data_IF_841110497750
#
_entry.id   IF_841110497750
#
_cell.length_a   1.000
_cell.length_b   1.000
_cell.length_c   1.000
_cell.angle_alpha   90.00
_cell.angle_beta   90.00
_cell.angle_gamma   90.00
#
_symmetry.space_group_name_H-M   'P 1'
#
loop_
_entity.id
_entity.type
_entity.pdbx_description
1 polymer ?
#
# COMPACT_ATOMS: atom_id res chain seq x y z
N UNK A 1 -25.90 20.32 9.49
CA UNK A 1 -25.75 18.97 9.57
C UNK A 1 -25.33 18.10 11.15
N UNK A 2 -26.16 19.46 11.97
CA UNK A 2 -25.68 18.92 13.77
C UNK A 2 -25.96 18.07 14.69
N UNK A 3 -26.87 16.68 13.49
CA UNK A 3 -27.69 15.82 14.56
C UNK A 3 -26.77 14.72 15.12
N UNK A 4 -25.32 14.40 13.97
CA UNK A 4 -25.14 13.19 13.94
C UNK A 4 -24.26 13.21 15.31
N UNK A 5 -24.02 12.29 16.11
CA UNK A 5 -23.47 12.11 17.31
C UNK A 5 -22.13 11.14 17.03
N UNK A 6 -21.99 10.04 16.77
CA UNK A 6 -20.91 8.81 16.13
C UNK A 6 -20.94 8.73 14.49
N UNK A 7 -20.31 9.06 13.93
CA UNK A 7 -20.09 8.74 12.31
C UNK A 7 -18.57 8.68 12.15
N UNK A 8 -18.70 8.15 10.87
CA UNK A 8 -16.87 8.40 10.67
C UNK A 8 -16.75 8.83 8.55
N UNK A 9 -16.10 9.60 8.11
CA UNK A 9 -15.70 9.99 6.81
C UNK A 9 -14.63 9.32 6.15
N UNK A 10 -15.29 9.21 4.92
CA UNK A 10 -13.99 8.70 3.84
C UNK A 10 -13.58 9.33 3.46
N UNK A 11 -12.23 10.08 2.79
CA UNK A 11 -11.62 11.15 2.78
C UNK A 11 -10.38 11.08 1.74
N UNK A 12 -9.68 11.57 0.50
CA UNK A 12 -8.73 11.70 0.04
C UNK A 12 -8.49 10.11 -0.24
N UNK A 13 -6.96 10.05 -0.28
CA UNK A 13 -6.51 8.45 -0.97
C UNK A 13 -7.32 7.40 0.02
N UNK A 14 -6.40 7.38 1.27
CA UNK A 14 -6.88 6.61 2.19
C UNK A 14 -6.92 6.96 3.78
N UNK A 15 -8.07 7.98 4.08
CA UNK A 15 -8.08 8.57 5.18
C UNK A 15 -9.46 8.50 5.46
N UNK A 16 -9.69 7.72 6.71
CA UNK A 16 -11.13 7.60 7.67
C UNK A 16 -10.81 8.67 8.75
N UNK A 17 -11.76 9.50 8.89
CA UNK A 17 -11.67 10.16 10.12
C UNK A 17 -13.03 9.56 11.25
N UNK A 18 -12.88 9.50 12.37
CA UNK A 18 -13.83 8.84 13.23
C UNK A 18 -14.42 9.77 14.08
N UNK A 19 -15.36 9.84 14.58
CA UNK A 19 -16.37 10.91 15.24
C UNK A 19 -16.39 10.11 16.68
N UNK A 20 -16.76 10.85 17.61
CA UNK A 20 -17.57 10.78 18.94
C UNK A 20 -18.10 12.06 19.61
N UNK A 21 -19.12 11.93 19.93
CA UNK A 21 -20.22 13.16 20.27
C UNK A 21 -19.81 14.41 19.08
N UNK A 22 -19.75 14.52 17.77
CA UNK A 22 -19.23 15.11 16.78
C UNK A 22 -17.80 15.68 16.42
N UNK A 23 -17.67 15.15 17.79
CA UNK A 23 -15.63 15.36 17.97
C UNK A 23 -15.03 14.89 16.70
N UNK A 24 -13.58 15.16 16.12
CA UNK A 24 -13.21 13.83 15.39
C UNK A 24 -12.06 13.50 16.52
N UNK A 25 -11.70 12.44 16.54
CA UNK A 25 -10.80 11.51 17.34
C UNK A 25 -9.51 10.87 17.07
N UNK A 26 -10.01 10.45 15.73
CA UNK A 26 -8.65 9.37 15.05
C UNK A 26 -9.05 10.15 13.44
N UNK A 27 -7.74 10.37 12.84
CA UNK A 27 -7.22 10.44 11.01
C UNK A 27 -6.94 9.35 10.96
N UNK A 28 -6.72 8.35 10.23
CA UNK A 28 -6.06 7.54 9.29
C UNK A 28 -5.16 7.65 7.96
N UNK A 29 -3.52 7.44 8.25
CA UNK A 29 -2.92 8.27 6.70
C UNK A 29 -3.64 9.11 5.87
N UNK A 30 -3.54 9.91 6.95
CA UNK A 30 -3.60 11.16 6.13
C UNK A 30 -2.50 12.04 5.06
N UNK A 31 -2.66 12.11 3.91
CA UNK A 31 -2.08 12.50 3.16
C UNK A 31 -2.81 14.11 2.36
N UNK A 32 -2.61 15.01 2.91
CA UNK A 32 -3.32 16.11 3.00
C UNK A 32 -2.78 17.49 2.12
N UNK A 33 -1.46 17.31 1.73
CA UNK A 33 -0.74 18.07 0.99
C UNK A 33 0.79 17.64 0.47
N UNK A 34 1.29 18.47 -0.50
CA UNK A 34 2.52 17.67 -1.09
C UNK A 34 2.19 16.13 -1.85
N UNK A 35 3.14 16.42 -2.78
CA UNK A 35 2.80 15.05 -3.97
C UNK A 35 3.47 13.79 -3.06
N UNK A 36 3.28 12.78 -3.74
CA UNK A 36 3.67 11.71 -3.11
C UNK A 36 4.87 11.06 -4.24
N UNK A 37 5.78 9.94 -4.29
CA UNK A 37 6.54 9.35 -4.99
C UNK A 37 7.26 10.37 -5.56
N UNK A 38 8.29 11.29 -5.17
CA UNK A 38 9.16 12.82 -5.83
C UNK A 38 8.00 13.61 -6.50
N UNK A 39 6.87 13.33 -6.06
CA UNK A 39 5.75 14.43 -6.70
C UNK A 39 5.22 13.58 -8.09
N UNK A 40 5.38 12.26 -8.12
CA UNK A 40 4.77 11.79 -9.66
C UNK A 40 3.67 11.36 -8.96
N UNK A 41 2.80 11.60 -7.55
CA UNK A 41 1.72 11.07 -7.17
C UNK A 41 0.23 12.19 -6.96
N UNK A 42 -0.58 13.12 -7.39
CA UNK A 42 -1.25 13.96 -6.70
C UNK A 42 -2.61 13.30 -5.78
N UNK A 43 -3.32 13.96 -5.33
CA UNK A 43 -4.71 13.40 -4.73
C UNK A 43 -5.39 13.93 -6.35
N UNK A 44 -6.01 12.87 -6.98
CA UNK A 44 -7.37 12.89 -7.92
C UNK A 44 -9.08 13.78 -7.20
N UNK A 45 -8.67 13.93 -6.39
CA UNK A 45 -10.12 15.10 -5.54
C UNK A 45 -9.45 15.82 -4.40
N UNK A 46 -9.91 16.97 -4.11
CA UNK A 46 -9.56 17.55 -2.99
C UNK A 46 -9.76 17.37 -1.53
N UNK A 47 -9.79 17.54 -0.69
CA UNK A 47 -9.81 17.36 0.61
C UNK A 47 -10.74 18.69 0.71
N UNK A 48 -12.07 18.58 1.43
CA UNK A 48 -12.92 19.92 1.45
C UNK A 48 -12.21 20.15 2.78
N UNK A 49 -12.43 21.75 2.66
CA UNK A 49 -11.92 22.74 4.22
C UNK A 49 -12.97 22.36 5.48
N UNK A 50 -13.88 21.41 5.48
CA UNK A 50 -14.08 20.46 6.53
C UNK A 50 -13.69 19.50 7.02
N UNK A 51 -13.29 18.46 5.98
CA UNK A 51 -12.75 17.87 6.13
C UNK A 51 -11.34 17.77 7.14
N UNK A 52 -10.58 18.87 6.19
CA UNK A 52 -9.13 18.70 6.27
C UNK A 52 -9.51 19.58 7.85
N UNK A 53 -9.82 20.40 7.93
CA UNK A 53 -10.31 21.10 9.81
C UNK A 53 -10.36 20.02 10.48
N UNK A 54 -11.20 18.89 10.35
CA UNK A 54 -11.08 18.03 10.98
C UNK A 54 -10.35 16.71 11.09
N UNK A 55 -9.46 16.59 10.13
CA UNK A 55 -8.52 15.67 10.27
C UNK A 55 -7.07 16.99 10.87
N UNK A 56 -7.20 17.78 11.07
CA UNK A 56 -5.70 18.61 11.79
C UNK A 56 -6.94 18.78 13.30
N UNK A 57 -7.72 18.66 13.28
CA UNK A 57 -8.38 18.88 14.91
C UNK A 57 -8.06 17.37 15.90
N UNK A 58 -8.17 16.26 14.99
CA UNK A 58 -7.67 14.82 14.86
C UNK A 58 -6.52 14.43 16.86
N UNK A 59 -6.79 14.22 17.68
CA UNK A 59 -5.92 14.00 18.65
C UNK A 59 -4.72 13.03 18.32
N UNK A 60 -5.89 12.03 17.80
CA UNK A 60 -4.78 10.74 17.17
C UNK A 60 -4.53 10.76 15.63
N UNK A 61 -3.85 10.33 15.36
CA UNK A 61 -3.03 10.04 13.72
C UNK A 61 -2.39 8.79 13.71
N UNK A 62 -3.22 8.04 13.21
CA UNK A 62 -2.74 6.46 12.36
C UNK A 62 -2.10 6.23 11.68
N UNK A 63 -1.12 5.83 11.33
CA UNK A 63 0.16 5.41 10.03
C UNK A 63 -0.02 3.92 9.97
N UNK A 64 -0.65 3.33 8.83
CA UNK A 64 -0.51 1.85 8.28
C UNK A 64 1.17 1.18 8.39
N UNK A 65 1.66 2.23 7.30
CA UNK A 65 3.28 2.08 7.02
C UNK A 65 3.61 3.41 6.20
N UNK A 66 5.01 3.09 5.87
CA UNK A 66 5.99 4.03 5.88
C UNK A 66 5.74 4.44 3.99
N UNK A 67 5.18 3.85 3.15
CA UNK A 67 4.26 4.48 1.89
C UNK A 67 4.16 6.22 1.70
N UNK A 68 4.68 7.30 1.19
CA UNK A 68 4.15 8.57 0.93
C UNK A 68 3.13 8.74 1.00
N UNK A 69 1.87 7.87 0.17
CA UNK A 69 0.70 8.76 0.23
C UNK A 69 0.00 8.01 1.03
N UNK A 70 0.35 7.20 2.34
CA UNK A 70 0.22 6.83 3.79
C UNK A 70 0.93 7.91 4.67
N UNK A 71 2.30 7.76 4.83
CA UNK A 71 2.66 8.74 5.65
C UNK A 71 3.66 9.62 5.13
N UNK A 72 2.83 10.80 4.35
CA UNK A 72 3.34 11.94 3.73
C UNK A 72 4.49 12.70 4.53
N UNK A 73 5.30 12.87 3.74
CA UNK A 73 6.49 13.61 4.72
C UNK A 73 6.06 15.25 4.83
N UNK A 74 5.54 15.51 3.88
CA UNK A 74 5.04 17.08 4.04
C UNK A 74 3.72 17.46 4.95
N UNK A 75 2.48 16.33 5.16
CA UNK A 75 1.40 16.12 5.60
C UNK A 75 2.03 15.82 7.36
N UNK A 76 2.81 15.25 7.78
CA UNK A 76 3.48 14.76 8.79
C UNK A 76 3.55 15.87 9.92
N UNK A 77 4.39 16.65 9.15
CA UNK A 77 4.49 18.30 9.83
C UNK A 77 3.41 18.83 10.25
N UNK A 78 1.87 18.53 10.15
CA UNK A 78 0.87 19.37 11.01
C UNK A 78 0.51 18.15 11.89
N UNK A 79 0.86 17.52 11.68
CA UNK A 79 0.65 16.35 13.37
C UNK A 79 1.58 16.54 14.30
N UNK A 80 2.63 17.50 14.37
CA UNK A 80 3.93 17.32 15.63
C UNK A 80 3.10 17.64 17.02
N UNK A 81 2.03 18.65 17.38
CA UNK A 81 1.20 18.20 18.53
C UNK A 81 0.38 17.27 18.78
N UNK A 82 0.02 16.40 17.71
CA UNK A 82 -0.55 15.11 18.17
C UNK A 82 -0.11 13.71 18.20
N UNK A 83 -1.07 12.62 18.92
CA UNK A 83 -0.64 11.39 19.18
C UNK A 83 -0.36 10.93 18.26
N UNK A 84 0.75 10.14 17.60
CA UNK A 84 1.21 9.30 16.66
C UNK A 84 0.86 7.97 17.07
N UNK A 85 -0.49 6.98 16.56
CA UNK A 85 -0.10 5.61 16.44
C UNK A 85 0.49 4.85 15.87
N UNK A 86 1.01 3.90 15.82
CA UNK A 86 2.14 2.88 15.11
C UNK A 86 1.47 1.69 16.01
N UNK A 87 1.48 1.00 14.23
CA UNK A 87 1.40 -0.82 14.29
C UNK A 87 3.01 -1.33 15.05
N UNK A 88 3.15 -2.56 15.82
CA UNK A 88 4.00 -2.76 16.49
C UNK A 88 5.20 -3.71 15.97
N UNK A 89 5.39 -3.37 14.89
CA UNK A 89 6.67 -3.71 13.20
C UNK A 89 8.07 -3.93 13.95
N UNK A 90 8.44 -5.04 14.24
CA UNK A 90 10.01 -5.87 14.15
C UNK A 90 10.79 -4.65 13.51
N UNK A 91 11.42 -4.33 14.20
CA UNK A 91 12.89 -3.15 14.46
C UNK A 91 12.27 -1.99 14.40
N UNK A 92 10.94 -1.47 14.35
CA UNK A 92 10.36 -0.49 14.48
C UNK A 92 10.98 1.40 13.82
N UNK A 93 11.01 0.71 13.11
CA UNK A 93 11.83 1.41 11.86
C UNK A 93 10.92 3.18 12.12
N UNK A 94 9.61 3.26 11.48
CA UNK A 94 8.79 4.17 11.82
C UNK A 94 8.47 4.82 12.96
N UNK A 95 8.58 4.06 14.48
CA UNK A 95 8.61 5.15 15.43
C UNK A 95 9.93 5.57 15.92
N UNK A 96 11.05 4.84 15.74
CA UNK A 96 11.80 5.69 16.11
C UNK A 96 12.74 6.91 15.16
N UNK A 97 12.24 6.60 13.97
CA UNK A 97 12.74 7.81 13.14
C UNK A 97 12.04 8.56 13.90
N UNK A 98 10.27 8.94 13.56
CA UNK A 98 9.40 9.88 14.31
C UNK A 98 9.69 10.52 15.56
N UNK A 99 10.05 9.59 16.54
CA UNK A 99 10.43 10.11 17.62
C UNK A 99 11.76 10.58 17.83
N UNK A 100 12.80 10.54 16.95
CA UNK A 100 14.26 11.32 16.80
C UNK A 100 13.66 12.50 16.32
N UNK A 101 12.73 12.56 15.16
CA UNK A 101 12.17 13.89 14.82
C UNK A 101 11.31 14.99 15.75
N UNK A 102 11.00 14.11 17.16
CA UNK A 102 10.44 14.62 18.22
C UNK A 102 8.62 14.65 18.15
N UNK A 103 8.36 13.78 17.35
CA UNK A 103 6.70 13.44 17.70
C UNK A 103 6.23 12.27 18.83
N UNK A 104 5.52 12.73 19.11
CA UNK A 104 4.80 12.00 20.05
C UNK A 104 4.12 10.88 19.76
N UNK A 105 5.07 9.26 19.76
CA UNK A 105 4.51 7.96 18.94
C UNK A 105 3.78 7.66 20.06
N UNK A 106 3.02 6.49 19.88
CA UNK A 106 3.08 5.42 21.09
C UNK A 106 2.32 4.47 19.73
N UNK A 107 3.10 2.66 20.13
CA UNK A 107 3.26 1.49 19.89
C UNK A 107 1.40 0.86 20.31
N UNK A 108 0.64 0.52 19.36
CA UNK A 108 -0.24 -0.28 19.81
C UNK A 108 -0.28 -1.35 20.14
N UNK A 109 -0.83 -2.37 20.99
CA UNK A 109 -0.43 -3.44 20.83
C UNK A 109 -1.30 -4.52 19.90
N UNK A 110 -0.65 -5.21 19.55
CA UNK A 110 -1.21 -6.48 18.27
C UNK A 110 -2.74 -7.20 18.80
N UNK A 111 -3.54 -7.04 18.04
CA UNK A 111 -5.04 -8.09 18.10
C UNK A 111 -5.61 -7.73 19.44
N UNK A 112 -5.23 -6.26 20.53
CA UNK A 112 -5.94 -5.85 21.11
C UNK A 112 -6.70 -4.90 21.38
N UNK A 113 -8.01 -4.49 21.23
CA UNK A 113 -8.79 -3.42 21.36
C UNK A 113 -8.37 -2.17 22.48
N UNK A 114 -7.71 -0.95 22.20
CA UNK A 114 -7.60 0.22 22.54
C UNK A 114 -8.40 1.30 22.54
N UNK A 115 -9.04 1.62 23.39
CA UNK A 115 -10.13 2.58 23.79
C UNK A 115 -9.76 3.95 23.51
N UNK A 116 -9.67 4.86 22.53
CA UNK A 116 -9.58 6.12 22.58
C UNK A 116 -10.46 7.17 22.41
N UNK A 117 -12.21 7.24 23.02
CA UNK A 117 -12.86 7.80 23.31
C UNK A 117 -14.20 6.74 24.01
N UNK A 118 -15.73 7.33 24.18
CA UNK A 118 -16.76 6.34 24.69
C UNK A 118 -17.09 5.63 23.52
N UNK A 119 -17.13 5.95 22.59
CA UNK A 119 -17.79 5.54 21.31
C UNK A 119 -16.63 4.85 20.32
N UNK A 120 -15.32 5.39 20.74
CA UNK A 120 -14.11 5.32 19.65
C UNK A 120 -13.26 4.35 19.99
N UNK A 121 -13.07 3.03 19.68
CA UNK A 121 -11.64 1.85 20.07
C UNK A 121 -11.38 1.36 18.73
N UNK A 122 -9.97 0.69 18.65
CA UNK A 122 -9.32 0.45 17.52
C UNK A 122 -8.04 -0.85 17.96
N UNK A 123 -8.10 -1.72 16.65
CA UNK A 123 -7.29 -2.87 16.80
C UNK A 123 -6.51 -2.79 15.89
N UNK A 124 -5.26 -2.74 15.94
CA UNK A 124 -4.18 -3.06 14.58
C UNK A 124 -3.58 -4.42 14.11
N UNK A 125 -3.46 -4.82 13.42
CA UNK A 125 -2.56 -6.55 13.54
C UNK A 125 -1.77 -5.79 12.54
N UNK A 126 -0.17 -6.39 12.38
CA UNK A 126 0.60 -5.88 11.43
C UNK A 126 1.51 -7.58 10.92
N UNK A 127 1.97 -7.14 9.71
CA UNK A 127 2.19 -8.44 8.86
C UNK A 127 4.38 -8.26 9.00
N UNK A 128 4.88 -9.31 8.53
CA UNK A 128 6.04 -9.41 7.95
C UNK A 128 6.75 -9.04 6.69
N UNK A 129 5.68 -8.23 6.12
CA UNK A 129 5.80 -7.44 4.74
C UNK A 129 5.96 -5.49 5.62
N UNK A 130 5.97 -4.98 6.63
CA UNK A 130 5.64 -3.47 7.09
C UNK A 130 4.42 -3.37 6.75
N UNK A 131 3.67 -3.94 6.59
CA UNK A 131 2.31 -3.28 6.21
C UNK A 131 1.04 -3.46 7.58
N UNK A 132 -0.01 -2.78 7.73
CA UNK A 132 -0.42 -3.05 8.88
C UNK A 132 -2.11 -2.50 8.28
N UNK A 133 -2.54 -3.28 9.12
CA UNK A 133 -4.47 -3.33 9.31
C UNK A 133 -5.06 -2.47 10.17
N UNK A 134 -5.96 -2.04 10.35
CA UNK A 134 -6.88 -0.92 11.82
C UNK A 134 -8.02 -1.61 11.19
N UNK A 135 -8.72 -2.59 12.71
CA UNK A 135 -9.85 -2.08 12.85
C UNK A 135 -10.44 -1.12 13.49
N UNK A 136 -11.85 -0.56 13.67
CA UNK A 136 -12.03 0.65 14.33
C UNK A 136 -13.48 0.53 14.53
N UNK A 137 -13.86 0.42 15.58
CA UNK A 137 -15.89 0.33 16.51
C UNK A 137 -15.67 1.59 16.24
N UNK A 138 -16.74 2.39 15.63
CA UNK A 138 -17.25 3.47 16.20
C UNK A 138 -18.71 3.16 16.48
N UNK A 139 -19.36 3.18 17.44
CA UNK A 139 -20.86 3.08 18.24
C UNK A 139 -20.95 1.53 18.20
N UNK A 140 -20.39 1.07 18.10
CA UNK A 140 -21.05 -1.04 17.51
C UNK A 140 -20.91 -1.27 16.22
N UNK A 141 -20.15 -0.09 15.41
CA UNK A 141 -20.16 -0.36 13.81
C UNK A 141 -18.74 -0.96 13.57
N UNK A 142 -18.19 -1.69 13.13
CA UNK A 142 -17.17 -1.98 12.49
C UNK A 142 -16.11 -1.13 11.18
N UNK A 143 -15.95 -0.54 11.19
CA UNK A 143 -14.37 -0.40 10.10
C UNK A 143 -13.26 -1.23 9.84
N UNK A 144 -12.92 -1.81 8.59
CA UNK A 144 -12.16 -2.45 8.91
C UNK A 144 -11.04 -2.28 7.75
N UNK A 145 -10.33 -1.30 7.77
CA UNK A 145 -8.99 -0.68 7.30
C UNK A 145 -8.16 -1.99 7.07
N UNK A 146 -7.71 -2.32 5.78
CA UNK A 146 -6.66 -2.67 5.16
C UNK A 146 -5.55 -2.46 4.54
N UNK A 147 -6.42 -1.21 3.99
CA UNK A 147 -5.59 -0.38 3.11
C UNK A 147 -5.10 -1.42 1.46
N UNK A 148 -3.52 -1.32 1.69
CA UNK A 148 -2.51 -2.31 0.87
C UNK A 148 -2.41 -3.11 0.98
N UNK A 149 -2.66 -3.79 2.52
CA UNK A 149 -2.32 -4.93 3.13
C UNK A 149 -3.23 -6.12 2.28
N UNK A 150 -2.09 -7.24 2.38
CA UNK A 150 -2.93 -8.35 1.64
C UNK A 150 -3.25 -9.55 2.63
N UNK A 151 -3.88 -10.06 3.06
CA UNK A 151 -4.13 -11.30 3.91
C UNK A 151 -2.81 -12.27 4.19
N UNK A 152 -1.76 -12.19 5.24
CA UNK A 152 -0.56 -12.67 5.49
C UNK A 152 -0.97 -14.02 6.24
N UNK A 153 -2.37 -14.83 6.93
CA UNK A 153 -2.92 -15.41 7.92
C UNK A 153 -3.60 -14.85 8.53
N UNK A 154 -3.98 -13.28 8.91
CA UNK A 154 -4.68 -12.96 9.97
C UNK A 154 -6.36 -13.01 9.60
N UNK A 155 -5.93 -13.34 8.25
CA UNK A 155 -7.80 -13.18 7.54
C UNK A 155 -8.92 -13.83 8.71
N UNK A 156 -8.83 -15.64 9.34
CA UNK A 156 -9.30 -15.78 10.16
C UNK A 156 -9.72 -15.01 11.65
N UNK A 157 -9.07 -14.28 11.75
CA UNK A 157 -8.92 -13.86 12.81
C UNK A 157 -9.70 -12.69 12.62
N UNK A 158 -9.62 -11.73 11.73
CA UNK A 158 -10.44 -10.81 11.48
C UNK A 158 -12.01 -11.21 11.15
N UNK A 159 -12.09 -11.98 10.45
CA UNK A 159 -13.26 -12.70 9.97
C UNK A 159 -14.40 -12.97 11.40
N UNK A 160 -13.83 -13.93 12.18
CA UNK A 160 -14.22 -13.67 13.57
C UNK A 160 -14.47 -12.87 14.48
N UNK A 161 -13.42 -11.68 14.33
CA UNK A 161 -14.14 -10.35 14.75
C UNK A 161 -15.51 -9.72 13.94
N UNK A 162 -15.51 -9.89 12.71
CA UNK A 162 -16.77 -8.98 11.90
C UNK A 162 -17.77 -9.79 12.14
N UNK A 163 -17.66 -11.05 12.45
CA UNK A 163 -19.05 -11.71 12.28
C UNK A 163 -19.60 -11.47 13.76
N UNK A 164 -19.14 -10.71 15.16
CA UNK A 164 -19.81 -9.92 15.78
C UNK A 164 -20.71 -8.84 15.83
N UNK A 165 -20.74 -7.93 14.26
CA UNK A 165 -20.69 -7.08 14.17
C UNK A 165 -22.09 -7.09 13.20
N UNK A 166 -23.44 -6.59 13.10
CA UNK A 166 -24.52 -6.47 12.42
C UNK A 166 -24.04 -5.77 10.71
N UNK A 167 -22.97 -4.42 11.38
CA UNK A 167 -22.84 -3.75 10.57
C UNK A 167 -21.32 -3.39 10.69
N UNK A 168 -20.59 -4.04 9.38
CA UNK A 168 -19.05 -3.59 8.89
C UNK A 168 -18.55 -3.16 7.70
N UNK A 169 -17.46 -2.67 7.29
CA UNK A 169 -17.26 -1.86 6.38
C UNK A 169 -16.02 -1.93 5.80
N UNK A 170 -15.45 -2.64 5.03
CA UNK A 170 -14.53 -2.79 4.44
C UNK A 170 -13.83 -1.43 3.47
N UNK A 171 -12.51 -1.20 4.12
CA UNK A 171 -11.69 -0.07 3.24
C UNK A 171 -10.60 -0.90 2.43
N UNK A 172 -10.60 -0.88 1.21
CA UNK A 172 -8.87 -1.98 0.85
C UNK A 172 -8.61 -1.38 -0.65
N UNK A 173 -7.48 -1.32 -0.81
CA UNK A 173 -6.99 -0.97 -1.97
C UNK A 173 -7.82 -2.16 -3.09
N UNK A 174 -7.88 -1.50 -4.20
CA UNK A 174 -8.47 -2.35 -5.38
C UNK A 174 -8.16 -1.64 -6.44
N UNK A 175 -8.10 -2.14 -7.26
CA UNK A 175 -7.79 -1.22 -9.11
C UNK A 175 -7.36 -2.23 -9.90
N UNK A 176 -7.19 -1.48 -11.13
CA UNK A 176 -6.22 -2.42 -12.11
C UNK A 176 -4.45 -2.63 -11.84
N UNK A 177 -4.49 -2.22 -10.59
CA UNK A 177 -2.77 -2.61 -10.34
C UNK A 177 -2.10 -1.26 -11.08
N UNK A 178 -2.06 -0.46 -11.06
CA UNK A 178 -1.36 0.48 -11.54
C UNK A 178 -0.49 1.37 -10.20
N UNK A 179 -1.43 1.30 -8.88
CA UNK A 179 -0.49 1.77 -7.37
C UNK A 179 0.73 0.72 -7.10
N UNK A 180 1.56 0.31 -8.16
CA UNK A 180 2.51 -0.49 -7.89
C UNK A 180 3.45 0.15 -9.26
N UNK A 181 4.56 -0.77 -9.60
CA UNK A 181 6.15 -0.36 -10.76
C UNK A 181 5.17 -1.05 -12.09
N UNK A 182 5.12 -0.08 -12.69
CA UNK A 182 4.35 -0.77 -14.43
C UNK A 182 5.29 -0.14 -15.40
N UNK A 183 6.46 0.40 -15.21
CA UNK A 183 7.33 0.84 -16.15
C UNK A 183 8.56 0.26 -16.71
N UNK A 184 7.91 -0.73 -17.36
CA UNK A 184 9.16 -1.74 -17.10
C UNK A 184 9.24 -1.81 -19.35
N UNK A 185 10.68 -2.34 -19.53
CA UNK A 185 10.93 -2.17 -20.67
C UNK A 185 11.77 -3.98 -20.65
N UNK A 186 11.65 -4.57 -21.62
CA UNK A 186 12.63 -5.86 -22.18
C UNK A 186 13.79 -5.14 -22.55
N UNK A 187 14.77 -6.19 -22.90
CA UNK A 187 16.04 -6.32 -22.85
C UNK A 187 16.62 -5.49 -24.22
N UNK A 188 15.59 -4.74 -25.40
CA UNK A 188 15.71 -4.27 -26.72
C UNK A 188 15.26 -3.27 -26.42
N UNK A 189 14.88 -2.76 -24.91
CA UNK A 189 13.95 -1.24 -24.50
C UNK A 189 12.48 -1.26 -25.19
N UNK A 190 12.45 -1.99 -25.61
CA UNK A 190 10.45 -2.37 -25.63
C UNK A 190 9.61 -2.34 -24.24
N UNK A 191 8.77 -1.07 -24.42
CA UNK A 191 7.54 -1.20 -23.25
C UNK A 191 7.11 -2.28 -23.26
N UNK A 192 6.99 -2.80 -21.49
CA UNK A 192 6.73 -4.09 -21.67
C UNK A 192 5.10 -3.85 -20.98
N UNK A 193 3.86 -3.89 -21.62
CA UNK A 193 2.42 -3.62 -21.26
C UNK A 193 1.87 -3.90 -19.81
N UNK A 194 1.78 -3.33 -19.10
CA UNK A 194 1.47 -3.61 -17.76
C UNK A 194 0.27 -4.26 -17.56
N UNK A 195 -0.50 -5.37 -16.49
CA UNK A 195 -1.35 -6.21 -16.38
C UNK A 195 -2.90 -5.21 -16.36
N UNK A 196 -2.39 -4.10 -15.76
CA UNK A 196 -3.47 -2.90 -15.58
C UNK A 196 -4.48 -2.65 -17.01
N UNK A 197 -3.38 -2.42 -17.79
CA UNK A 197 -4.16 -2.26 -19.59
C UNK A 197 -5.14 -3.46 -20.05
N UNK A 198 -4.74 -4.63 -19.08
CA UNK A 198 -6.42 -5.87 -19.24
C UNK A 198 -7.46 -5.15 -18.48
N UNK A 199 -7.53 -4.16 -17.81
CA UNK A 199 -8.89 -3.14 -17.13
C UNK A 199 -9.78 -4.41 -17.00
N UNK A 200 -9.27 -5.31 -16.13
CA UNK A 200 -10.27 -6.54 -15.46
C UNK A 200 -11.17 -5.89 -14.77
N UNK A 201 -12.50 -6.75 -14.56
CA UNK A 201 -13.32 -5.98 -14.12
C UNK A 201 -12.88 -5.79 -11.91
N UNK A 202 -12.59 -4.62 -11.59
CA UNK A 202 -12.47 -4.27 -10.40
C UNK A 202 -13.47 -5.12 -9.10
N UNK A 203 -14.83 -4.70 -9.44
CA UNK A 203 -15.77 -5.09 -8.49
C UNK A 203 -15.98 -6.73 -8.76
N UNK A 204 -15.63 -7.62 -9.47
CA UNK A 204 -15.80 -8.74 -9.52
C UNK A 204 -14.60 -9.04 -8.41
N UNK A 205 -13.64 -8.43 -8.04
CA UNK A 205 -12.59 -8.87 -7.15
C UNK A 205 -12.88 -8.48 -5.68
N UNK A 206 -13.72 -7.15 -5.83
CA UNK A 206 -14.33 -6.94 -4.45
C UNK A 206 -15.31 -7.35 -3.88
N UNK A 207 -15.67 -8.24 -5.18
CA UNK A 207 -16.90 -9.17 -4.45
C UNK A 207 -16.68 -10.22 -3.63
N UNK A 208 -15.58 -11.02 -4.54
CA UNK A 208 -14.92 -11.76 -4.25
C UNK A 208 -13.93 -11.66 -2.58
N UNK A 209 -13.34 -10.68 -2.35
CA UNK A 209 -12.84 -10.23 -1.39
C UNK A 209 -14.02 -10.16 -0.24
N UNK A 210 -14.87 -9.39 -0.60
CA UNK A 210 -15.91 -9.19 0.82
C UNK A 210 -16.57 -9.90 1.20
N UNK A 211 -17.06 -11.14 0.12
CA UNK A 211 -17.65 -12.27 0.70
C UNK A 211 -16.95 -13.16 1.21
N UNK A 212 -15.29 -13.26 0.89
CA UNK A 212 -14.47 -13.89 2.11
C UNK A 212 -14.47 -13.46 3.43
N UNK A 213 -14.58 -12.09 3.64
CA UNK A 213 -14.55 -11.88 4.95
C UNK A 213 -15.83 -11.59 5.54
N UNK A 214 -17.06 -11.91 4.61
CA UNK A 214 -18.65 -11.62 5.38
C UNK A 214 -18.90 -9.87 6.07
N UNK A 215 -18.29 -9.42 5.22
CA UNK A 215 -18.26 -7.51 5.47
C UNK A 215 -19.70 -7.61 4.90
N UNK A 216 -20.63 -6.26 5.47
CA UNK A 216 -22.13 -5.83 4.95
C UNK A 216 -21.65 -4.62 4.17
N UNK A 217 -20.77 -3.98 3.80
CA UNK A 217 -19.79 -3.19 3.04
C UNK A 217 -19.04 -2.93 2.60
N UNK A 218 -18.75 -2.66 1.33
CA UNK A 218 -17.17 -2.08 0.78
C UNK A 218 -17.63 -0.42 0.44
N UNK A 219 -16.37 0.27 0.75
CA UNK A 219 -16.22 1.29 0.13
C UNK A 219 -14.89 1.79 -0.64
N UNK A 220 -14.80 2.35 -2.28
CA UNK A 220 -13.77 2.33 -2.91
C UNK A 220 -12.83 3.08 -2.28
N UNK A 221 -11.51 2.92 -1.70
CA UNK A 221 -10.17 3.56 -0.81
C UNK A 221 -9.30 3.02 -1.44
N UNK A 222 -7.99 3.89 -0.93
CA UNK A 222 -6.70 3.72 -0.98
C UNK A 222 -6.47 3.66 -3.13
N UNK A 223 -6.74 4.24 -3.78
CA UNK A 223 -6.86 4.53 -4.82
C UNK A 223 -6.68 5.37 -5.90
N UNK A 224 -7.00 6.54 -4.64
CA UNK A 224 -7.65 7.89 -5.56
C UNK A 224 -6.47 9.19 -5.76
N UNK A 225 -5.65 8.43 -6.42
CA UNK A 225 -4.34 9.29 -7.13
C UNK A 225 -4.54 9.53 -8.51
N UNK A 226 -3.24 10.32 -8.77
CA UNK A 226 -3.35 10.52 -10.14
C UNK A 226 -1.89 10.73 -10.36
N UNK A 227 -1.33 10.11 -11.49
CA UNK A 227 0.01 10.79 -11.85
C UNK A 227 0.29 12.61 -12.71
N UNK A 228 1.49 13.33 -11.63
CA UNK A 228 1.19 14.64 -12.72
C UNK A 228 2.85 14.90 -12.90
N UNK A 229 3.20 14.01 -12.76
CA UNK A 229 4.88 14.68 -13.73
C UNK A 229 4.56 14.04 -14.87
N UNK A 230 5.43 14.66 -15.59
CA UNK A 230 5.19 15.05 -17.35
C UNK A 230 6.01 13.44 -17.63
N UNK A 231 7.01 13.27 -16.54
CA UNK A 231 8.03 11.63 -17.09
C UNK A 231 6.99 10.67 -16.58
N UNK A 232 5.93 10.94 -15.38
CA UNK A 232 5.21 9.71 -14.85
C UNK A 232 3.85 9.66 -15.62
N UNK A 233 3.53 10.62 -16.38
CA UNK A 233 1.95 10.95 -16.80
C UNK A 233 1.71 9.72 -17.80
N UNK A 234 2.15 9.18 -18.65
CA UNK A 234 1.87 8.02 -19.40
C UNK A 234 1.09 7.04 -18.47
N UNK A 235 1.76 6.86 -17.15
CA UNK A 235 0.74 5.89 -16.17
C UNK A 235 -0.55 5.82 -16.67
N UNK A 236 -1.39 7.58 -16.54
CA UNK A 236 -2.52 7.83 -15.90
C UNK A 236 -3.90 6.75 -16.80
N UNK A 237 -3.13 6.17 -18.03
CA UNK A 237 -3.99 5.80 -19.35
C UNK A 237 -4.38 4.61 -18.12
N UNK A 238 -3.51 3.69 -17.11
CA UNK A 238 -3.96 2.86 -16.84
C UNK A 238 -4.31 2.63 -15.45
N UNK A 239 -4.29 4.03 -14.72
CA UNK A 239 -5.30 4.23 -13.38
C UNK A 239 -6.52 4.12 -13.14
N UNK A 240 -6.98 3.72 -12.04
CA UNK A 240 -8.61 2.94 -11.69
C UNK A 240 -9.59 4.08 -11.69
N UNK A 241 -10.47 4.15 -12.32
CA UNK A 241 -11.83 5.41 -12.71
C UNK A 241 -12.57 4.85 -11.40
N UNK A 242 -13.03 5.64 -10.65
CA UNK A 242 -13.92 5.78 -9.54
C UNK A 242 -15.31 4.88 -9.92
N UNK A 243 -15.69 4.71 -11.35
CA UNK A 243 -16.52 3.72 -12.26
C UNK A 243 -16.54 2.45 -12.03
N UNK A 244 -15.46 2.11 -12.30
CA UNK A 244 -14.55 0.71 -12.44
C UNK A 244 -15.06 -0.20 -11.05
N UNK A 245 -14.97 0.49 -9.79
CA UNK A 245 -15.52 -0.25 -9.03
C UNK A 245 -16.58 -1.01 -9.00
N UNK A 246 -17.56 -0.46 -9.48
CA UNK A 246 -18.84 -0.97 -10.30
C UNK A 246 -19.00 -2.18 -10.99
N UNK A 247 -18.12 -1.92 -11.56
CA UNK A 247 -17.94 -2.86 -12.73
C UNK A 247 -18.12 -4.67 -12.78
N UNK A 248 -19.01 -5.49 -12.63
CA UNK A 248 -18.85 -6.88 -12.75
C UNK A 248 -18.89 -7.01 -11.23
N UNK A 249 -19.61 -6.05 -10.26
CA UNK A 249 -19.95 -6.03 -9.05
C UNK A 249 -21.68 -7.04 -8.61
N UNK A 250 -21.71 -7.98 -8.13
CA UNK A 250 -22.50 -8.78 -8.04
C UNK A 250 -23.13 -9.35 -7.17
N UNK A 251 -23.21 -8.42 -5.60
CA UNK A 251 -23.47 -9.20 -4.22
C UNK A 251 -24.82 -9.14 -3.90
N UNK A 252 -25.49 -10.46 -3.55
CA UNK A 252 -26.83 -10.06 -3.01
C UNK A 252 -26.49 -9.95 -1.15
N UNK A 253 -25.22 -9.62 -0.49
CA UNK A 253 -24.84 -10.03 0.71
C UNK A 253 -24.57 -9.07 1.02
N UNK A 254 -23.61 -8.47 0.07
CA UNK A 254 -22.49 -7.00 0.04
C UNK A 254 -23.06 -5.61 -0.57
N UNK A 255 -22.89 -4.71 -0.17
CA UNK A 255 -23.59 -3.28 0.03
C UNK A 255 -21.88 -2.89 -0.62
N UNK A 256 -22.11 -2.64 -2.35
CA UNK A 256 -20.86 -1.61 -2.33
C UNK A 256 -21.58 0.01 -2.49
N UNK A 257 -20.98 1.33 -2.22
CA UNK A 257 -20.73 2.15 -1.77
C UNK A 257 -20.08 2.96 -2.56
N UNK A 258 -20.83 4.38 -2.80
CA UNK A 258 -19.43 5.38 -3.30
C UNK A 258 -18.27 5.62 -2.60
N UNK A 259 -17.34 6.16 -3.27
CA UNK A 259 -16.72 6.66 -2.61
C UNK A 259 -16.60 8.34 -1.88
N UNK A 260 -15.76 8.43 -1.01
CA UNK A 260 -16.07 9.89 -0.39
C UNK A 260 -17.43 10.14 0.63
N UNK A 261 -17.98 9.13 1.62
CA UNK A 261 -19.19 9.48 2.06
C UNK A 261 -18.82 10.04 3.93
N UNK A 262 -19.66 10.13 4.15
CA UNK A 262 -20.17 10.58 5.65
C UNK A 262 -20.83 9.21 5.85
N UNK A 263 -20.78 8.44 7.03
CA UNK A 263 -21.38 7.17 7.68
C UNK A 263 -21.83 7.31 9.27
N UNK A 264 -23.41 8.01 9.33
CA UNK A 264 -23.96 7.67 10.27
C UNK A 264 -23.74 6.27 11.28
N UNK A 265 -23.47 6.42 12.09
CA UNK A 265 -23.01 4.95 13.27
C UNK A 265 -24.62 5.28 14.32
N UNK A 266 -25.17 5.99 14.20
CA UNK A 266 -26.22 5.79 15.56
C UNK A 266 -27.30 5.44 14.70
N UNK A 267 -27.61 5.27 13.37
CA UNK A 267 -28.73 4.58 12.17
C UNK A 267 -28.86 3.65 12.67
N UNK A 268 -29.80 2.54 12.72
CA UNK A 268 -30.41 1.64 12.89
C UNK A 268 -30.07 0.68 11.98
N UNK A 269 -29.60 -0.84 11.73
CA UNK A 269 -29.33 -1.60 10.52
C UNK A 269 -30.19 -1.44 9.65
N UNK A 270 -30.13 -1.46 8.43
CA UNK A 270 -31.15 -1.67 7.38
C UNK A 270 -32.17 -0.48 7.11
N UNK A 271 -31.40 1.14 7.81
CA UNK A 271 -31.67 2.16 7.08
C UNK A 271 -30.81 2.68 6.19
N UNK A 272 -30.70 3.62 5.52
CA UNK A 272 -30.04 4.50 5.08
C UNK A 272 -28.89 5.35 5.75
N UNK A 273 -27.58 4.65 5.71
CA UNK A 273 -26.38 5.41 7.09
C UNK A 273 -25.75 6.28 6.37
N UNK A 274 -25.89 6.36 5.36
CA UNK A 274 -24.49 7.30 4.24
C UNK A 274 -24.82 8.05 3.57
N UNK A 275 -24.41 9.18 3.25
CA UNK A 275 -24.57 10.23 1.97
C UNK A 275 -22.91 10.70 1.59
N UNK A 276 -22.82 10.89 0.44
CA UNK A 276 -21.94 11.31 0.08
C UNK A 276 -21.33 12.99 0.17
N UNK A 277 -20.13 12.90 0.34
CA UNK A 277 -19.05 14.56 0.53
C UNK A 277 -19.18 14.79 -0.70
N UNK A 278 -19.08 14.30 -2.04
CA UNK A 278 -18.76 14.46 -3.41
C UNK A 278 -17.43 15.79 -3.02
N UNK A 279 -16.01 15.47 -2.99
CA UNK A 279 -15.27 16.29 -3.21
C UNK A 279 -15.25 16.62 -4.53
N UNK A 280 -14.76 17.71 -4.68
CA UNK A 280 -14.48 18.09 -6.53
C UNK A 280 -13.09 17.82 -6.73
N UNK A 281 -13.28 17.24 -7.77
CA UNK A 281 -11.98 16.85 -8.62
C UNK A 281 -10.24 18.04 -8.48
N UNK A 282 -9.65 17.28 -8.54
CA UNK A 282 -8.49 18.35 -8.66
C UNK A 282 -8.27 19.00 -9.83
N UNK A 283 -7.83 19.96 -10.08
CA UNK A 283 -6.78 20.64 -11.71
C UNK A 283 -5.73 20.23 -11.72
N UNK A 284 -6.04 19.38 -13.27
CA UNK A 284 -4.63 18.95 -13.79
C UNK A 284 -3.42 19.73 -14.05
N UNK A 285 -2.80 20.10 -12.78
CA UNK A 285 -1.51 20.53 -13.43
C UNK A 285 -0.56 19.72 -13.75
N UNK A 286 0.33 20.04 -14.79
CA UNK A 286 1.57 18.80 -15.08
C UNK A 286 2.60 19.32 -15.04
N UNK A 287 3.56 18.95 -14.16
CA UNK A 287 4.35 19.56 -13.42
C UNK A 287 5.68 19.05 -14.31
N UNK A 288 7.37 19.42 -14.88
CA UNK A 288 8.38 18.86 -14.83
C UNK A 288 9.20 18.34 -14.05
N UNK A 289 9.94 17.41 -14.67
CA UNK A 289 10.89 16.68 -13.08
C UNK A 289 11.78 17.82 -12.36
N UNK A 290 11.91 18.73 -12.87
CA UNK A 290 12.79 20.25 -12.25
C UNK A 290 12.23 20.79 -11.30
N UNK A 291 10.51 20.66 -11.65
CA UNK A 291 9.79 21.14 -10.80
C UNK A 291 10.39 20.56 -9.14
N UNK A 292 10.74 18.99 -9.42
CA UNK A 292 10.97 18.17 -7.78
C UNK A 292 12.91 18.06 -7.85
N UNK A 293 13.56 19.03 -8.50
CA UNK A 293 14.54 18.87 -8.57
C UNK A 293 15.47 17.47 -9.28
N UNK A 294 14.92 17.16 -9.98
CA UNK A 294 15.15 15.67 -11.35
C UNK A 294 15.95 16.47 -12.17
N UNK A 295 16.92 16.12 -12.58
CA UNK A 295 17.64 16.35 -13.96
C UNK A 295 18.02 15.42 -14.45
N UNK A 296 17.29 14.76 -15.86
CA UNK A 296 17.96 13.49 -16.19
C UNK A 296 19.24 13.35 -16.90
N UNK A 297 19.70 14.52 -17.50
CA UNK A 297 21.02 15.20 -17.71
C UNK A 297 22.18 14.97 -16.25
N UNK A 298 21.91 14.89 -14.64
CA UNK A 298 23.12 15.20 -14.17
C UNK A 298 23.53 13.80 -14.08
N UNK A 299 24.70 13.70 -13.78
CA UNK A 299 25.81 12.57 -14.15
C UNK A 299 25.63 12.49 -12.77
N UNK A 300 26.08 10.83 -12.19
CA UNK A 300 25.86 10.23 -10.76
C UNK A 300 27.66 10.15 -10.51
N UNK A 301 27.98 11.13 -9.41
CA UNK A 301 29.46 11.36 -8.98
C UNK A 301 30.06 9.95 -8.41
N UNK A 302 31.36 9.76 -8.33
CA UNK A 302 31.88 8.76 -7.79
C UNK A 302 31.49 8.17 -6.66
N UNK A 303 31.73 9.84 -5.90
CA UNK A 303 30.75 9.23 -4.22
C UNK A 303 29.76 8.77 -4.47
N UNK A 304 28.83 9.35 -4.83
CA UNK A 304 27.07 8.76 -5.41
C UNK A 304 26.88 7.25 -5.40
N UNK A 305 27.72 6.92 -6.68
CA UNK A 305 27.94 5.82 -7.04
C UNK A 305 28.71 4.77 -6.28
N UNK A 306 29.65 4.78 -4.95
CA UNK A 306 29.96 4.21 -4.09
C UNK A 306 28.50 4.09 -3.06
N UNK A 307 27.73 4.99 -2.79
CA UNK A 307 27.07 4.81 -1.69
C UNK A 307 25.79 3.91 -2.33
N UNK A 308 25.20 3.95 -3.76
CA UNK A 308 24.54 3.42 -4.59
C UNK A 308 24.79 1.89 -4.40
N UNK A 309 26.24 1.26 -4.68
CA UNK A 309 27.01 0.12 -4.85
C UNK A 309 27.00 -0.43 -3.38
N UNK A 310 27.33 0.54 -2.32
CA UNK A 310 27.14 -0.44 -0.96
C UNK A 310 25.72 -0.73 -0.46
N UNK A 311 24.30 -0.01 -1.30
CA UNK A 311 22.94 -0.04 -0.92
C UNK A 311 22.81 -1.45 -1.51
N UNK A 312 22.63 -1.51 -2.54
CA UNK A 312 22.87 -3.05 -3.33
C UNK A 312 23.16 -4.27 -2.84
N UNK A 313 25.08 -4.14 -3.13
CA UNK A 313 25.83 -5.06 -2.10
C UNK A 313 25.85 -5.73 -0.74
N UNK A 314 24.80 -4.85 0.08
CA UNK A 314 24.33 -5.11 1.26
C UNK A 314 23.05 -6.16 1.50
N UNK A 315 22.22 -6.08 -0.02
CA UNK A 315 21.33 -6.97 0.27
C UNK A 315 21.80 -8.66 -0.57
N UNK A 316 21.68 -9.13 0.69
CA UNK A 316 22.34 -10.46 0.18
C UNK A 316 21.30 -11.59 -0.60
N UNK A 317 20.02 -11.12 -0.68
CA UNK A 317 19.52 -12.31 -1.29
C UNK A 317 19.29 -11.47 -2.91
N UNK A 318 20.05 -10.22 -3.83
CA UNK A 318 20.04 -10.30 -4.55
C UNK A 318 21.05 -10.95 -5.51
N UNK A 319 22.35 -11.20 -4.79
CA UNK A 319 23.09 -11.96 -5.25
C UNK A 319 22.96 -13.64 -5.74
N UNK A 320 21.94 -14.20 -4.94
CA UNK A 320 21.01 -15.48 -5.67
C UNK A 320 20.60 -15.89 -7.02
N UNK A 321 20.27 -14.38 -7.27
CA UNK A 321 19.23 -14.25 -8.90
C UNK A 321 19.99 -13.38 -9.59
N UNK A 322 20.56 -12.40 -9.37
CA UNK A 322 20.56 -11.41 -10.04
C UNK A 322 22.49 -11.21 -9.94
N UNK A 323 23.03 -11.19 -12.00
CA UNK A 323 24.08 -11.61 -12.29
C UNK A 323 24.84 -9.74 -12.01
N UNK A 324 23.90 -8.60 -12.43
CA UNK A 324 24.03 -7.11 -12.05
C UNK A 324 23.10 -6.25 -11.71
N UNK A 325 23.16 -5.13 -11.14
CA UNK A 325 22.89 -4.37 -11.38
C UNK A 325 23.03 -3.03 -12.40
N UNK A 326 22.17 -2.21 -13.06
CA UNK A 326 22.63 -1.35 -13.91
C UNK A 326 22.04 0.02 -13.65
N UNK A 327 23.01 1.38 -13.18
CA UNK A 327 22.11 2.51 -13.14
C UNK A 327 22.42 3.56 -13.79
N UNK A 328 21.42 3.86 -14.90
CA UNK A 328 21.97 4.64 -15.97
C UNK A 328 20.98 6.37 -15.04
N UNK A 329 22.34 6.94 -15.10
CA UNK A 329 21.94 8.33 -14.80
C UNK A 329 22.52 9.07 -15.51
N UNK A 330 21.95 10.20 -15.81
CA UNK A 330 23.21 11.66 -16.69
C UNK A 330 23.13 10.75 -18.26
N UNK A 331 22.56 9.60 -18.49
CA UNK A 331 22.99 9.35 -20.07
C UNK A 331 24.28 8.54 -19.64
N UNK A 332 24.57 7.84 -18.11
CA UNK A 332 25.83 6.98 -18.18
C UNK A 332 25.66 5.76 -17.71
N UNK A 333 25.95 4.84 -17.76
CA UNK A 333 25.65 3.27 -17.24
C UNK A 333 26.85 2.89 -16.17
N UNK A 334 26.82 2.73 -14.59
CA UNK A 334 26.79 2.91 -13.97
C UNK A 334 27.05 1.29 -13.27
N UNK A 335 27.58 -0.42 -13.75
CA UNK A 335 27.70 -1.41 -13.36
C UNK A 335 27.61 -1.64 -11.98
N UNK A 336 26.79 -2.68 -11.21
CA UNK A 336 27.23 -2.96 -10.34
C UNK A 336 27.26 -4.02 -10.37
N UNK A 337 28.56 -5.30 -10.35
CA UNK A 337 28.27 -6.60 -10.48
C UNK A 337 27.85 -7.02 -8.80
N UNK A 338 26.72 -8.27 -8.63
CA UNK A 338 26.29 -8.81 -7.77
C UNK A 338 26.99 -10.22 -7.60
N UNK A 339 26.79 -11.31 -8.72
CA UNK A 339 26.98 -12.34 -8.65
C UNK A 339 27.66 -12.74 -10.13
N UNK A 340 28.35 -14.14 -10.09
CA UNK A 340 28.34 -14.36 -11.45
C UNK A 340 27.69 -16.22 -11.07
N UNK A 341 26.31 -15.57 -11.18
CA UNK A 341 25.62 -16.93 -11.82
C UNK A 341 25.43 -16.96 -13.49
N UNK A 342 25.50 -18.09 -13.82
CA UNK A 342 25.29 -18.36 -15.36
C UNK A 342 23.44 -18.37 -15.65
N UNK A 343 22.94 -16.90 -15.41
CA UNK A 343 21.40 -16.56 -15.27
C UNK A 343 21.66 -15.79 -16.56
N UNK A 344 22.40 -15.14 -16.77
CA UNK A 344 22.63 -13.97 -17.21
C UNK A 344 21.31 -12.85 -17.67
N UNK A 345 20.98 -12.80 -16.26
CA UNK A 345 20.09 -11.99 -16.05
C UNK A 345 20.80 -10.42 -14.77
N UNK A 346 19.68 -9.89 -15.51
CA UNK A 346 20.17 -8.20 -14.75
C UNK A 346 18.35 -7.01 -14.68
N UNK A 347 19.30 -5.94 -14.28
CA UNK A 347 18.00 -5.04 -14.01
C UNK A 347 19.11 -3.45 -14.35
N UNK A 348 18.29 -2.81 -15.19
CA UNK A 348 18.81 -1.66 -15.50
C UNK A 348 17.55 -0.75 -15.27
N UNK A 349 18.32 0.40 -14.35
CA UNK A 349 17.58 0.92 -13.40
C UNK A 349 18.01 2.41 -14.09
N UNK A 350 16.82 3.27 -15.23
CA UNK A 350 17.00 4.70 -16.09
C UNK A 350 16.45 5.79 -14.75
N UNK A 351 17.30 6.44 -14.22
CA UNK A 351 16.64 7.19 -12.74
C UNK A 351 17.37 8.87 -12.69
N UNK A 352 16.91 9.38 -12.70
CA UNK A 352 17.35 11.17 -12.51
C UNK A 352 18.08 11.10 -10.95
N UNK A 353 19.38 11.34 -11.25
CA UNK A 353 20.45 11.21 -10.10
C UNK A 353 19.66 12.05 -8.52
N UNK A 354 18.52 12.82 -8.33
CA UNK A 354 18.44 13.37 -7.33
C UNK A 354 17.45 12.30 -6.78
N UNK A 355 16.47 11.96 -7.17
CA UNK A 355 15.48 10.96 -6.63
C UNK A 355 16.64 9.63 -5.72
N UNK A 356 17.05 9.63 -7.22
CA UNK A 356 17.99 8.09 -6.66
C UNK A 356 18.83 8.90 -5.36
N UNK A 357 19.40 9.29 -5.23
CA UNK A 357 20.29 9.69 -3.97
C UNK A 357 19.42 10.08 -2.82
N UNK A 358 18.49 10.30 -2.69
CA UNK A 358 17.34 10.51 -1.63
C UNK A 358 16.80 8.98 -1.48
N UNK A 359 16.27 8.60 -2.38
CA UNK A 359 16.06 7.16 -2.16
C UNK A 359 16.89 5.96 -1.66
N UNK A 360 18.11 6.17 -1.50
CA UNK A 360 19.39 5.38 -1.13
C UNK A 360 19.63 5.94 0.17
N UNK A 361 19.66 7.71 0.23
CA UNK A 361 20.22 7.74 1.58
C UNK A 361 19.40 7.37 2.46
N UNK A 362 17.74 7.72 1.79
CA UNK A 362 16.50 7.43 3.09
C UNK A 362 16.00 5.42 3.47
N UNK A 363 16.57 4.47 2.49
CA UNK A 363 16.66 3.51 2.12
C UNK A 363 14.88 3.38 1.88
N UNK A 364 13.94 4.17 0.44
CA UNK A 364 12.82 3.94 0.26
C UNK A 364 12.82 3.93 -1.39
N UNK A 365 14.24 3.34 -1.95
CA UNK A 365 13.83 2.59 -3.28
C UNK A 365 12.58 2.24 -3.79
N UNK A 366 11.69 2.12 -2.98
CA UNK A 366 10.33 1.31 -4.07
C UNK A 366 9.87 2.88 -3.92
N UNK A 367 9.93 4.29 -3.60
CA UNK A 367 9.07 4.85 -3.76
C UNK A 367 9.63 5.49 -5.61
N UNK A 368 11.01 4.78 -5.98
CA UNK A 368 11.17 5.18 -7.53
C UNK A 368 10.43 4.61 -8.23
N UNK A 369 10.09 3.21 -8.08
CA UNK A 369 9.29 1.68 -8.94
C UNK A 369 7.84 2.38 -8.55
N UNK A 370 7.56 3.07 -7.72
CA UNK A 370 5.83 2.98 -7.98
C UNK A 370 5.92 4.54 -8.36
N UNK A 371 6.90 5.65 -7.99
CA UNK A 371 6.84 6.74 -9.07
C UNK A 371 6.53 7.01 -10.78
N UNK A 372 6.89 5.63 -11.21
CA UNK A 372 6.59 5.08 -12.47
C UNK A 372 7.31 6.24 -13.46
N UNK A 373 7.86 7.28 -13.17
CA UNK A 373 9.05 7.79 -14.10
C UNK A 373 10.80 7.47 -14.46
N UNK A 374 10.87 6.52 -13.52
CA UNK A 374 12.14 5.67 -13.44
C UNK A 374 11.81 4.70 -14.23
N UNK A 375 12.58 4.18 -15.24
CA UNK A 375 12.23 3.37 -16.15
C UNK A 375 13.05 1.65 -15.43
N UNK A 376 13.00 0.83 -15.70
CA UNK A 376 13.14 -0.55 -15.39
C UNK A 376 13.37 -2.04 -16.49
N UNK A 377 14.44 -1.65 -16.95
CA UNK A 377 14.83 -2.82 -17.84
C UNK A 377 15.23 -3.83 -17.48
N UNK A 378 13.98 -4.95 -17.91
CA UNK A 378 14.61 -6.69 -17.95
C UNK A 378 15.87 -7.04 -18.73
N UNK A 379 16.54 -7.65 -18.29
CA UNK A 379 17.93 -8.44 -19.04
C UNK A 379 17.77 -9.65 -18.31
N UNK A 380 17.93 -10.24 -19.64
CA UNK A 380 17.39 -12.13 -19.58
C UNK A 380 16.40 -12.38 -19.46
N UNK A 381 16.17 -13.67 -18.78
CA UNK A 381 14.94 -14.45 -18.42
C UNK A 381 14.14 -13.85 -16.97
N UNK A 382 12.88 -13.29 -17.56
CA UNK A 382 11.61 -12.87 -16.20
C UNK A 382 10.64 -13.39 -16.59
N UNK A 383 10.31 -13.73 -15.21
CA UNK A 383 8.75 -14.30 -15.19
C UNK A 383 7.69 -13.31 -15.22
N UNK A 384 6.13 -13.89 -15.47
CA UNK A 384 5.11 -12.34 -15.20
C UNK A 384 5.64 -11.78 -14.52
N UNK A 385 5.78 -11.89 -13.13
CA UNK A 385 5.54 -11.56 -12.09
C UNK A 385 6.88 -10.25 -11.98
N UNK A 386 8.01 -10.18 -12.69
CA UNK A 386 9.19 -9.71 -13.00
C UNK A 386 9.44 -9.39 -11.46
N UNK A 387 9.61 -8.24 -11.05
CA UNK A 387 10.56 -8.04 -10.01
C UNK A 387 10.04 -9.02 -8.43
N UNK A 388 8.83 -9.18 -8.62
CA UNK A 388 8.64 -10.23 -7.69
C UNK A 388 8.36 -11.65 -8.30
N UNK A 389 8.95 -12.97 -6.80
CA UNK A 389 8.82 -12.47 -5.26
C UNK A 389 10.40 -12.26 -4.61
N UNK A 390 11.81 -12.01 -5.66
CA UNK A 390 12.90 -11.62 -5.68
C UNK A 390 13.57 -10.16 -5.21
N UNK A 391 13.00 -9.48 -5.97
CA UNK A 391 13.37 -8.16 -6.09
C UNK A 391 12.36 -7.50 -5.25
N UNK A 392 11.20 -6.72 -5.29
CA UNK A 392 10.73 -5.98 -4.63
C UNK A 392 10.44 -6.35 -3.06
N UNK A 393 10.06 -7.91 -2.85
CA UNK A 393 10.06 -7.74 -1.30
C UNK A 393 11.24 -7.74 -0.60
N UNK A 394 12.36 -8.30 -1.11
CA UNK A 394 13.92 -8.13 -0.55
C UNK A 394 14.32 -6.54 -0.05
N UNK A 395 14.00 -5.30 -1.59
CA UNK A 395 15.08 -4.13 -1.85
C UNK A 395 13.77 -2.77 -0.59
N UNK A 396 12.33 -3.35 -0.82
CA UNK A 396 11.49 -2.29 -0.28
C UNK A 396 11.14 -2.89 0.64
N UNK A 397 10.77 -4.11 1.21
CA UNK A 397 9.65 -4.52 2.34
C UNK A 397 10.84 -4.86 3.45
N UNK A 398 12.36 -5.42 3.20
CA UNK A 398 12.88 -6.21 3.76
C UNK A 398 14.13 -5.05 4.39
N UNK A 399 14.86 -5.10 3.34
CA UNK A 399 16.18 -3.87 3.36
C UNK A 399 15.89 -2.39 4.45
N UNK A 400 14.73 -2.33 2.87
CA UNK A 400 14.00 -0.69 3.12
C UNK A 400 13.60 -0.31 4.74
N UNK A 401 12.17 -1.04 4.44
CA UNK A 401 11.40 -1.14 5.62
C UNK A 401 11.64 -1.73 6.94
N UNK A 402 12.45 -2.66 6.95
CA UNK A 402 12.77 -3.61 8.04
C UNK A 402 14.28 -3.57 8.32
N UNK A 403 15.10 -2.68 7.72
CA UNK A 403 16.69 -2.89 7.88
C UNK A 403 16.93 -4.33 8.37
N UNK A 404 16.54 -5.38 7.42
CA UNK A 404 17.10 -6.57 6.69
C UNK A 404 17.19 -6.91 6.14
N UNK A 405 19.03 -7.16 5.54
CA UNK A 405 19.60 -7.28 4.67
C UNK A 405 19.98 -8.57 3.98
N UNK A 406 20.22 -9.37 5.38
CA UNK A 406 21.71 -10.42 5.66
C UNK A 406 19.87 -11.91 5.18
N UNK A 407 20.72 -13.16 5.35
CA UNK A 407 20.14 -13.91 5.82
C UNK A 407 19.55 -14.67 6.75
N UNK A 408 20.26 -13.89 7.49
CA UNK A 408 20.64 -14.44 9.07
C UNK A 408 19.54 -13.22 10.16
N UNK A 409 19.85 -12.04 9.78
CA UNK A 409 18.76 -11.47 9.69
C UNK A 409 16.75 -11.78 9.28
N UNK A 410 17.33 -11.86 8.02
CA UNK A 410 16.07 -12.37 8.00
C UNK A 410 15.34 -13.52 8.31
N UNK A 411 15.99 -14.66 8.63
CA UNK A 411 15.62 -15.78 9.31
C UNK A 411 15.14 -15.26 10.92
N UNK A 412 15.86 -14.47 11.49
CA UNK A 412 15.40 -13.88 13.12
C UNK A 412 14.14 -13.10 12.92
N UNK A 413 14.00 -12.03 11.55
CA UNK A 413 13.16 -11.37 11.48
C UNK A 413 11.71 -12.01 11.06
N UNK A 414 11.74 -13.11 10.38
CA UNK A 414 10.47 -13.96 10.30
C UNK A 414 10.25 -15.30 11.10
N UNK A 415 11.38 -15.55 12.25
CA UNK A 415 11.12 -16.48 13.27
C UNK A 415 10.43 -15.44 14.43
N UNK A 416 10.33 -13.48 14.47
CA UNK A 416 9.66 -13.43 15.25
C UNK A 416 8.21 -13.28 15.06
N UNK A 417 7.78 -12.78 13.61
CA UNK A 417 6.41 -13.19 13.47
C UNK A 417 6.00 -14.76 13.17
N UNK A 418 6.58 -15.41 13.60
CA UNK A 418 6.08 -16.76 13.66
C UNK A 418 6.06 -17.14 15.20
N UNK A 419 6.65 -16.68 16.02
CA UNK A 419 6.27 -16.49 17.38
C UNK A 419 4.94 -15.62 17.76
N UNK A 420 5.05 -14.47 17.14
CA UNK A 420 3.65 -13.96 17.57
C UNK A 420 2.91 -14.93 17.24
N UNK A 421 2.37 -15.62 16.36
CA UNK A 421 1.09 -15.77 15.39
C UNK A 421 1.62 -17.42 14.76
N UNK A 422 2.02 -18.52 15.98
CA UNK A 422 2.88 -19.50 15.48
C UNK A 422 1.98 -20.39 14.01
N UNK A 423 0.39 -20.91 14.17
CA UNK A 423 -0.56 -21.38 13.57
C UNK A 423 -1.00 -20.80 12.57
N UNK A 424 -1.15 -19.11 12.61
CA UNK A 424 -1.52 -18.74 11.13
C UNK A 424 -0.26 -18.24 10.44
N UNK A 425 0.94 -18.26 10.81
CA UNK A 425 1.92 -18.36 10.33
C UNK A 425 2.48 -19.23 9.24
N UNK A 426 2.08 -20.38 10.14
CA UNK A 426 2.67 -21.46 9.51
C UNK A 426 1.08 -22.13 7.76
N UNK A 427 0.24 -21.59 8.46
CA UNK A 427 -0.93 -21.97 7.36
C UNK A 427 -1.13 -21.02 6.72
N UNK A 428 -0.75 -19.79 6.30
CA UNK A 428 -0.22 -18.62 5.77
C UNK A 428 1.19 -19.40 4.62
N UNK A 429 1.78 -19.61 5.40
CA UNK A 429 3.22 -20.03 4.61
C UNK A 429 2.77 -21.42 3.65
N UNK A 430 2.02 -22.15 3.97
CA UNK A 430 1.67 -23.19 3.41
C UNK A 430 0.90 -23.40 2.53
N UNK A 431 -0.10 -22.11 2.25
CA UNK A 431 -1.12 -21.40 1.34
C UNK A 431 -0.12 -20.90 0.26
N UNK A 432 0.68 -19.91 0.71
CA UNK A 432 1.41 -19.07 -0.07
C UNK A 432 2.21 -20.46 -0.92
N UNK A 433 2.88 -21.48 -0.50
CA UNK A 433 3.81 -22.50 -0.75
C UNK A 433 2.75 -22.93 -2.36
N UNK A 434 1.81 -23.13 -1.87
CA UNK A 434 0.67 -23.99 -2.48
C UNK A 434 0.48 -23.10 -4.05
N UNK A 435 0.13 -21.60 -3.59
CA UNK A 435 -0.37 -20.76 -4.53
C UNK A 435 0.61 -20.80 -5.64
N UNK A 436 2.09 -20.57 -5.08
CA UNK A 436 3.26 -20.25 -5.90
C UNK A 436 3.62 -21.40 -6.92
N UNK A 437 3.28 -22.75 -6.20
CA UNK A 437 3.57 -24.22 -6.72
C UNK A 437 2.23 -24.43 -8.19
N UNK A 438 0.96 -24.06 -7.98
CA UNK A 438 0.30 -23.55 -8.98
C UNK A 438 0.49 -22.73 -10.02
N UNK A 439 1.02 -21.31 -9.80
CA UNK A 439 1.42 -20.46 -10.55
C UNK A 439 2.39 -20.72 -11.53
N UNK A 440 3.48 -21.33 -11.20
CA UNK A 440 4.79 -21.62 -11.74
C UNK A 440 4.71 -22.96 -12.51
N UNK A 441 3.42 -23.73 -12.63
CA UNK A 441 3.03 -24.58 -13.10
C UNK A 441 1.71 -24.25 -14.08
N UNK A 442 0.96 -23.37 -14.10
CA UNK A 442 0.09 -23.36 -14.66
C UNK A 442 -0.12 -21.70 -14.91
N UNK A 443 -0.13 -21.71 -16.72
CA UNK A 443 0.08 -19.97 -16.97
C UNK A 443 -1.34 -19.50 -16.58
N UNK A 444 -0.91 -18.01 -16.79
CA UNK A 444 -2.35 -16.99 -16.78
C UNK A 444 -3.16 -16.91 -17.43
N UNK A 445 -4.45 -16.90 -17.32
CA UNK A 445 -5.46 -16.89 -18.00
C UNK A 445 -6.03 -18.20 -18.70
N UNK A 446 -5.21 -19.27 -17.85
CA UNK A 446 -5.84 -20.57 -18.65
C UNK A 446 -7.19 -21.08 -18.29
N UNK A 447 -7.97 -21.96 -18.52
CA UNK A 447 -8.98 -22.70 -17.76
C UNK A 447 -9.00 -23.38 -16.55
N UNK A 448 -7.33 -23.86 -16.59
CA UNK A 448 -7.49 -24.79 -15.18
C UNK A 448 -7.19 -23.54 -14.30
N UNK A 449 -5.96 -22.17 -14.73
CA UNK A 449 -6.13 -21.09 -13.46
C UNK A 449 -7.49 -20.40 -13.08
N UNK A 450 -8.30 -19.94 -14.50
CA UNK A 450 -10.01 -19.50 -13.79
C UNK A 450 -10.65 -20.81 -13.01
N UNK A 451 -10.43 -21.97 -13.01
CA UNK A 451 -10.89 -23.02 -12.35
C UNK A 451 -10.14 -22.96 -10.98
N UNK A 452 -9.26 -22.66 -10.92
CA UNK A 452 -8.53 -22.92 -9.25
C UNK A 452 -8.47 -21.53 -8.67
N UNK A 453 -8.83 -20.56 -9.23
CA UNK A 453 -9.01 -19.21 -8.87
C UNK A 453 -10.35 -19.20 -8.19
N UNK A 454 -11.35 -19.92 -8.83
CA UNK A 454 -12.98 -20.12 -8.38
C UNK A 454 -12.82 -20.77 -7.37
N UNK A 455 -11.98 -21.98 -7.10
CA UNK A 455 -12.02 -22.92 -6.60
C UNK A 455 -11.32 -22.24 -5.01
N UNK A 456 -10.37 -21.69 -5.07
CA UNK A 456 -9.23 -20.77 -4.56
C UNK A 456 -10.61 -19.66 -3.21
N UNK A 457 -11.45 -19.20 -4.04
CA UNK A 457 -12.06 -18.10 -3.27
C UNK A 457 -13.78 -18.78 -3.05
N UNK A 458 -14.39 -19.88 -3.49
CA UNK A 458 -14.93 -20.78 -2.81
C UNK A 458 -14.41 -21.47 -1.46
N UNK A 459 -13.23 -21.86 -1.36
CA UNK A 459 -12.68 -22.17 -0.53
C UNK A 459 -12.75 -21.34 0.96
N UNK A 460 -11.81 -20.05 0.97
CA UNK A 460 -11.97 -18.86 1.65
C UNK A 460 -13.63 -18.29 1.50
N UNK A 461 -14.39 -18.43 1.12
CA UNK A 461 -15.96 -18.31 1.59
C UNK A 461 -16.58 -19.38 2.24
N UNK A 462 -16.40 -20.65 2.36
CA UNK A 462 -17.15 -21.83 2.42
C UNK A 462 -16.46 -22.18 4.09
N UNK A 463 -15.17 -22.56 4.22
CA UNK A 463 -14.32 -22.74 5.24
C UNK A 463 -14.45 -21.46 6.09
N UNK A 464 -15.44 -21.42 6.72
CA UNK A 464 -15.41 -20.23 7.98
C UNK A 464 -14.58 -19.80 9.43
#
# INVERSE_FOLDING_TARGET
MNDMKSYFETIGNATVVCYDNGKPIIATDPWIQGGCYFGSWALSHEVPEQQMKNILDCPYIWFSHGHPDHLNPDSINEFMDKTILLPDMVNRRIEKDLTALGFTTRILPEREWVQLSDKVKIMCISDYFQDAIILIDVNGRLIINTNDALDRGWGKFVRKIISGYDTSVLLSLFGYGDADMIHFFDQDGKFIEPKAAKRAPVGETIQAVTESYGVTHCIPFSSMHRYQRADSLWANKYATELDAYSKGFNSSSVQLLPAYITFDCEIEHGKKQWKEINPKSTEEIIFTSEDFNDNWSDPLTPEDFKKVEHYFKKIEHLHSFLDFICLRVGGKDHMIPLAKTKKDRGLIFEVPRHSLMIAVKHEIFDDLLIGNFMKTHLVGKWSESRLYPDFTPYVARYADNAYVNTYAELEKYMNEYKKRQPVEHFLHMLEQKSIDLFRQNISGGSPVFEFGKKAYWYTKRVFK
#
